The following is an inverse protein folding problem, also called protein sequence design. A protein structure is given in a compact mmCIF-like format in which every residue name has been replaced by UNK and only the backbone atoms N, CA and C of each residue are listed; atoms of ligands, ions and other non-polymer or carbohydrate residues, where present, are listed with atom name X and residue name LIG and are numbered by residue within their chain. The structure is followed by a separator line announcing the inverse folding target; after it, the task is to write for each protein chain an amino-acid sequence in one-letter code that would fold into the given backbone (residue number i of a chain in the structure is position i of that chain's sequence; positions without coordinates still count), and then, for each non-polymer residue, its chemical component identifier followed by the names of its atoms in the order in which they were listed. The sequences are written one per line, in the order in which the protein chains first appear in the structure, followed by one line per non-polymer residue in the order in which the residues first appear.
data_IF_085197810810
#
_entry.id   IF_085197810810
#
_cell.length_a   1.000
_cell.length_b   1.000
_cell.length_c   1.000
_cell.angle_alpha   90.00
_cell.angle_beta   90.00
_cell.angle_gamma   90.00
#
_symmetry.space_group_name_H-M   'P 1'
#
loop_
_entity.id
_entity.type
_entity.pdbx_description
1 polymer ?
#
# COMPACT_ATOMS: atom_id res chain seq x y z
N UNK A 1 9.19 -11.20 11.33
CA UNK A 1 8.32 -10.00 10.50
C UNK A 1 9.12 -9.72 8.77
N UNK A 2 8.42 -9.87 8.06
CA UNK A 2 9.28 -9.41 6.71
C UNK A 2 9.04 -8.54 6.79
N UNK A 3 10.42 -7.70 6.98
CA UNK A 3 10.42 -6.08 6.09
C UNK A 3 10.08 -5.67 5.13
N UNK A 4 9.34 -4.83 4.99
CA UNK A 4 9.49 -3.81 3.80
C UNK A 4 10.46 -3.53 2.80
N UNK A 5 11.02 -3.66 2.04
CA UNK A 5 11.87 -2.71 1.39
C UNK A 5 11.45 -1.39 1.25
N UNK A 6 10.43 -0.83 1.65
CA UNK A 6 9.83 0.57 2.07
C UNK A 6 10.72 1.31 0.67
N UNK A 7 10.92 1.18 -0.74
CA UNK A 7 11.15 2.22 -1.56
C UNK A 7 10.77 3.65 -1.01
N UNK A 8 9.81 3.84 -0.75
CA UNK A 8 8.60 5.31 -0.85
C UNK A 8 9.02 5.55 1.03
N UNK A 9 9.88 5.01 1.32
CA UNK A 9 10.47 5.35 2.78
C UNK A 9 9.20 5.90 3.63
N UNK A 10 7.94 5.44 3.56
CA UNK A 10 6.91 5.05 4.38
C UNK A 10 6.51 4.77 5.62
N UNK A 11 7.50 3.55 5.79
CA UNK A 11 7.31 2.97 7.26
C UNK A 11 7.56 3.76 8.51
N UNK A 12 6.46 4.11 9.06
CA UNK A 12 6.39 5.11 10.39
C UNK A 12 6.06 4.32 11.73
N UNK A 13 6.55 4.98 13.01
CA UNK A 13 5.96 4.26 14.25
C UNK A 13 4.88 5.18 14.78
N UNK A 14 4.06 4.74 15.34
CA UNK A 14 2.87 5.30 15.79
C UNK A 14 3.16 5.07 17.62
N UNK A 15 3.15 5.83 18.34
CA UNK A 15 3.30 5.54 20.00
C UNK A 15 1.92 5.93 20.21
N UNK A 16 1.49 4.51 20.88
CA UNK A 16 -0.22 4.79 21.39
C UNK A 16 -0.23 3.87 22.99
N UNK A 17 -0.37 4.85 24.07
CA UNK A 17 -0.61 4.09 25.23
C UNK A 17 0.43 3.17 25.51
N UNK A 18 1.57 4.01 25.70
CA UNK A 18 2.94 3.36 26.06
C UNK A 18 3.83 2.16 24.66
N UNK A 19 2.72 1.87 23.78
CA UNK A 19 2.96 0.60 22.43
C UNK A 19 3.51 1.73 21.40
N UNK A 20 4.64 1.09 20.72
CA UNK A 20 5.08 1.19 19.49
C UNK A 20 3.95 0.32 18.66
N UNK A 21 3.88 1.01 17.73
CA UNK A 21 2.59 0.17 16.31
C UNK A 21 3.43 1.15 14.94
N UNK A 22 3.83 0.20 14.13
CA UNK A 22 4.73 0.11 12.63
C UNK A 22 3.29 0.59 11.70
N UNK A 23 3.25 1.53 10.98
CA UNK A 23 2.32 2.04 9.67
C UNK A 23 2.77 2.07 8.76
N UNK A 24 2.34 2.40 7.57
CA UNK A 24 3.24 2.80 6.39
C UNK A 24 2.34 3.82 5.59
N UNK A 25 2.87 4.88 5.72
CA UNK A 25 1.84 6.35 5.81
C UNK A 25 2.18 7.04 4.36
N UNK A 26 0.64 6.93 3.91
CA UNK A 26 0.69 7.55 2.39
C UNK A 26 1.07 9.02 2.22
N UNK A 27 1.15 9.68 3.21
CA UNK A 27 1.79 11.08 3.51
C UNK A 27 3.15 11.10 3.34
N UNK A 28 3.77 9.99 3.91
CA UNK A 28 5.23 9.99 3.47
C UNK A 28 5.40 9.21 2.01
N UNK A 29 4.30 8.59 1.85
CA UNK A 29 5.02 8.00 0.34
C UNK A 29 4.32 9.12 -1.08
N UNK A 30 3.66 10.12 -0.50
CA UNK A 30 2.88 10.70 -1.31
C UNK A 30 4.48 12.17 -1.70
N UNK A 31 5.47 12.35 -1.09
CA UNK A 31 6.49 13.22 -0.39
C UNK A 31 7.17 11.87 -1.17
N UNK A 32 7.81 10.83 -1.45
CA UNK A 32 8.86 9.75 -1.22
C UNK A 32 8.31 9.33 -2.77
N UNK A 33 7.78 9.96 -3.96
CA UNK A 33 7.95 9.55 -5.56
C UNK A 33 6.46 9.26 -6.00
N UNK A 34 5.42 9.18 -5.17
CA UNK A 34 4.16 8.91 -5.23
C UNK A 34 3.07 10.35 -5.16
N UNK A 35 3.85 11.30 -5.84
CA UNK A 35 2.86 12.56 -5.84
C UNK A 35 1.20 12.55 -6.46
N UNK A 36 0.84 13.08 -5.16
CA UNK A 36 -1.07 13.21 -5.41
C UNK A 36 -1.50 11.83 -5.41
N UNK A 37 -1.39 11.13 -4.45
CA UNK A 37 -1.89 9.57 -3.87
C UNK A 37 -2.86 10.40 -2.60
N UNK A 38 -2.73 11.37 -2.35
CA UNK A 38 -3.98 12.22 -1.20
C UNK A 38 -5.24 12.58 -2.02
N UNK A 39 -5.33 12.31 -3.02
CA UNK A 39 -6.45 12.31 -4.23
C UNK A 39 -7.03 11.18 -4.64
N UNK A 40 -6.44 9.69 -4.69
CA UNK A 40 -6.84 8.66 -4.63
C UNK A 40 -8.39 8.49 -4.03
N UNK A 41 -9.24 7.68 -4.52
CA UNK A 41 -10.39 7.36 -3.37
C UNK A 41 -9.76 6.42 -2.98
N UNK A 42 -11.10 6.44 -1.63
CA UNK A 42 -10.28 5.28 -0.21
C UNK A 42 -10.75 4.28 -0.70
N UNK A 43 -11.00 3.09 -1.17
CA UNK A 43 -10.61 2.39 -1.77
C UNK A 43 -9.11 1.68 -2.36
N UNK A 44 -8.81 2.61 -3.20
CA UNK A 44 -7.66 2.93 -3.67
C UNK A 44 -6.89 2.56 -3.14
N UNK A 45 -6.52 3.86 -1.68
CA UNK A 45 -5.41 4.47 -0.56
C UNK A 45 -5.59 2.97 -0.07
N UNK A 46 -6.52 1.94 0.21
CA UNK A 46 -6.07 0.70 1.01
C UNK A 46 -5.29 -0.23 0.61
N UNK A 47 -5.60 -0.55 -0.75
CA UNK A 47 -4.58 -1.31 -1.89
C UNK A 47 -3.31 -0.23 -1.57
N UNK A 48 -3.00 0.65 -1.79
CA UNK A 48 -1.94 1.46 -1.74
C UNK A 48 -1.00 0.89 -0.57
N UNK A 49 -1.79 1.26 0.15
CA UNK A 49 -0.83 0.62 1.68
C UNK A 49 -0.96 -0.59 1.95
N UNK A 50 -1.53 -1.56 1.30
CA UNK A 50 -1.33 -2.96 1.36
C UNK A 50 0.16 -3.20 0.71
N UNK A 51 -0.06 -2.62 -0.63
CA UNK A 51 1.57 -2.87 -1.21
C UNK A 51 2.50 -2.11 -0.59
N UNK A 52 2.64 -0.88 -0.19
CA UNK A 52 3.38 -0.13 0.72
C UNK A 52 4.13 -1.51 1.89
N UNK A 53 3.36 -1.63 2.85
CA UNK A 53 3.41 -2.59 3.95
C UNK A 53 4.12 -4.27 3.36
N UNK A 54 3.67 -4.75 2.14
CA UNK A 54 4.16 -5.96 1.39
C UNK A 54 4.80 -6.32 0.59
N UNK A 55 5.66 -4.76 0.02
CA UNK A 55 6.47 -4.55 -1.02
C UNK A 55 8.16 -5.81 -0.71
N UNK A 56 8.13 -6.69 -1.44
CA UNK A 56 9.23 -7.45 -1.12
C UNK A 56 9.95 -7.88 -2.46
N UNK A 57 9.80 -6.75 -3.70
CA UNK A 57 10.71 -6.84 -5.12
C UNK A 57 10.32 -8.12 -5.78
N UNK A 58 9.30 -9.09 -5.41
CA UNK A 58 8.73 -9.92 -6.39
C UNK A 58 7.54 -10.34 -6.67
N UNK A 59 6.60 -9.95 -5.14
CA UNK A 59 5.49 -10.38 -5.62
C UNK A 59 4.84 -9.14 -5.30
N UNK A 60 4.85 -8.14 -4.67
CA UNK A 60 4.79 -6.71 -4.35
C UNK A 60 5.87 -6.06 -4.79
N UNK A 61 5.94 -5.27 -6.15
CA UNK A 61 7.33 -4.57 -6.60
C UNK A 61 7.15 -3.12 -6.51
N UNK A 62 8.07 -2.04 -6.32
CA UNK A 62 8.00 -0.83 -6.62
C UNK A 62 7.14 -0.30 -8.05
N UNK A 63 7.02 -0.92 -8.81
CA UNK A 63 6.25 -0.70 -9.84
C UNK A 63 5.11 -1.03 -9.94
N UNK A 64 4.25 -1.81 -9.09
CA UNK A 64 3.03 -2.27 -8.81
C UNK A 64 2.53 -0.38 -7.84
N UNK A 65 3.34 -0.69 -6.64
CA UNK A 65 2.70 0.58 -6.24
C UNK A 65 3.01 2.33 -6.81
N UNK A 66 3.72 2.53 -8.18
CA UNK A 66 3.89 3.31 -8.72
C UNK A 66 2.19 2.97 -9.73
N UNK A 67 2.13 1.79 -10.20
CA UNK A 67 0.95 1.73 -11.13
C UNK A 67 -0.37 2.34 -10.41
N UNK A 68 -0.61 1.97 -9.42
CA UNK A 68 -1.43 2.75 -8.60
C UNK A 68 -2.02 3.93 -8.22
N UNK A 69 -0.67 4.50 -8.19
CA UNK A 69 -0.62 6.02 -8.31
C UNK A 69 -0.93 6.69 -9.82
N UNK A 70 -0.59 5.93 -10.51
CA UNK A 70 -0.62 6.31 -12.04
C UNK A 70 -2.10 6.14 -12.87
N UNK A 71 -3.13 5.26 -11.57
CA UNK A 71 -4.82 5.48 -11.37
C UNK A 71 -4.84 6.73 -11.62
N UNK A 72 -4.10 8.04 -11.31
CA UNK A 72 -4.55 9.31 -10.62
C UNK A 72 -4.68 9.94 -11.86
N UNK A 73 -3.76 9.65 -13.15
CA UNK A 73 -3.47 10.17 -14.41
C UNK A 73 -4.55 9.40 -15.63
N UNK A 74 -4.74 7.76 -15.77
CA UNK A 74 -4.86 7.28 -16.10
C UNK A 74 -6.44 6.69 -16.38
N UNK A 75 -7.17 6.90 -14.74
CA UNK A 75 -8.35 6.54 -14.52
C UNK A 75 -8.65 5.19 -14.89
N UNK A 76 -7.74 4.49 -14.34
CA UNK A 76 -7.79 2.46 -14.77
C UNK A 76 -7.89 2.18 -16.21
N UNK A 77 -7.60 3.30 -16.96
CA UNK A 77 -7.85 2.71 -18.84
C UNK A 77 -6.46 2.00 -18.68
N UNK A 78 -5.53 1.92 -18.30
CA UNK A 78 -4.81 0.91 -18.45
C UNK A 78 -4.41 0.12 -17.43
N UNK A 79 -4.65 -1.31 -17.81
CA UNK A 79 -5.10 -2.93 -16.82
C UNK A 79 -3.43 -3.41 -16.81
N UNK A 80 -3.58 -3.19 -15.46
CA UNK A 80 -2.69 -3.91 -14.37
C UNK A 80 -2.71 -4.68 -13.54
N UNK A 81 -2.60 -6.12 -13.25
CA UNK A 81 -2.33 -6.65 -12.25
C UNK A 81 -1.23 -6.24 -11.22
N UNK A 82 -2.06 -6.03 -9.87
CA UNK A 82 -1.12 -6.12 -8.48
C UNK A 82 -1.88 -7.00 -7.49
N UNK A 83 -0.87 -7.42 -6.72
CA UNK A 83 -1.33 -8.66 -5.64
C UNK A 83 -2.22 -7.25 -4.81
N UNK A 84 -2.47 -8.58 -3.63
CA UNK A 84 -3.69 -7.93 -2.58
C UNK A 84 -3.77 -8.87 -1.41
N UNK A 85 -2.87 -8.58 -0.19
CA UNK A 85 -2.75 -9.53 1.08
C UNK A 85 -4.11 -8.96 2.33
N UNK A 86 -5.01 -10.06 1.77
CA UNK A 86 -6.26 -9.30 2.83
C UNK A 86 -5.99 -9.62 4.25
N UNK A 87 -6.13 -8.71 4.93
CA UNK A 87 -5.70 -8.11 6.62
C UNK A 87 -5.87 -9.87 7.40
N UNK A 88 -7.36 -10.63 6.37
CA UNK A 88 -8.09 -11.63 7.32
C UNK A 88 -9.17 -12.25 6.14
N UNK A 89 -9.18 -13.71 6.04
CA UNK A 89 -10.09 -14.26 5.84
C UNK A 89 -11.47 -14.53 6.81
N UNK A 90 -13.03 -14.43 6.32
CA UNK A 90 -13.71 -14.83 6.85
C UNK A 90 -14.07 -16.50 6.30
N UNK A 91 -13.94 -17.35 7.01
CA UNK A 91 -14.99 -18.66 6.30
C UNK A 91 -16.04 -18.93 7.14
N UNK A 92 -16.99 -19.81 6.05
CA UNK A 92 -18.11 -20.09 6.59
C UNK A 92 -18.20 -21.61 6.40
N UNK A 93 -19.30 -22.37 7.69
CA UNK A 93 -19.43 -23.31 7.08
C UNK A 93 -19.44 -24.58 5.93
N UNK A 94 -19.98 -23.71 5.06
CA UNK A 94 -19.85 -24.61 3.83
C UNK A 94 -18.60 -24.57 2.76
N UNK A 95 -17.57 -23.32 2.81
CA UNK A 95 -16.80 -23.55 1.90
C UNK A 95 -15.49 -24.65 1.65
#
# INVERSE_FOLDING_TARGET
MMNSLDSFKSRKTLTANGKEYVYYSLVEAEKNGLAGVSRLPFSLKVLLENLLRFEDGRSVTADDVRAVAAWLENRGKEEKEIAYRPARVLMQDFT
#
